data_IF_848714083250
#
_entry.id   IF_848714083250
#
_cell.length_a   1.000
_cell.length_b   1.000
_cell.length_c   1.000
_cell.angle_alpha   90.00
_cell.angle_beta   90.00
_cell.angle_gamma   90.00
#
_symmetry.space_group_name_H-M   'P 1'
#
loop_
_entity.id
_entity.type
_entity.pdbx_description
1 polymer ?
#
# COMPACT_ATOMS: atom_id res chain seq x y z
N UNK A 1 -28.01 -22.35 14.60
CA UNK A 1 -26.96 -22.09 15.25
C UNK A 1 -24.90 -22.44 15.34
N UNK A 2 -24.70 -21.14 14.86
CA UNK A 2 -22.99 -21.21 14.67
C UNK A 2 -23.01 -19.63 14.57
N UNK A 3 -22.89 -18.87 15.65
CA UNK A 3 -21.84 -17.56 15.64
C UNK A 3 -20.73 -17.83 15.07
N UNK A 4 -20.44 -17.03 14.44
CA UNK A 4 -19.22 -16.62 13.85
C UNK A 4 -19.00 -15.24 14.83
N UNK A 5 -18.07 -15.64 16.11
CA UNK A 5 -17.66 -14.96 16.91
C UNK A 5 -16.23 -13.97 15.43
N UNK A 6 -16.25 -13.25 15.03
CA UNK A 6 -15.81 -12.26 13.80
C UNK A 6 -14.88 -12.26 15.86
N UNK A 7 -13.07 -12.43 15.31
CA UNK A 7 -12.48 -11.90 16.48
C UNK A 7 -12.05 -10.16 15.65
N UNK A 8 -12.61 -9.57 16.62
CA UNK A 8 -12.38 -8.17 17.10
C UNK A 8 -10.64 -8.37 16.55
N UNK A 9 -10.37 -7.39 15.59
CA UNK A 9 -8.73 -7.09 14.84
C UNK A 9 -8.50 -5.85 16.24
N UNK A 10 -7.92 -5.91 16.79
CA UNK A 10 -7.75 -4.12 17.46
C UNK A 10 -7.54 -3.14 16.54
N UNK A 11 -8.57 -2.64 16.63
CA UNK A 11 -8.47 -1.44 15.82
C UNK A 11 -7.05 -0.86 16.56
N UNK A 12 -6.00 -0.41 15.81
CA UNK A 12 -5.27 0.68 16.08
C UNK A 12 -5.76 2.40 15.86
N UNK A 13 -5.74 2.61 17.20
CA UNK A 13 -6.25 3.64 18.07
C UNK A 13 -5.61 4.81 17.07
N UNK A 14 -6.86 5.81 16.99
CA UNK A 14 -6.08 6.97 16.28
C UNK A 14 -5.39 8.14 17.34
N UNK A 15 -4.27 8.99 16.66
CA UNK A 15 -3.35 10.01 17.44
C UNK A 15 -4.53 11.03 17.42
N UNK A 16 -3.89 12.08 18.12
CA UNK A 16 -4.84 13.57 18.83
C UNK A 16 -4.69 13.78 16.74
N UNK A 17 -3.57 13.94 16.19
CA UNK A 17 -3.07 14.67 14.73
C UNK A 17 -4.21 14.21 14.02
N UNK A 18 -4.68 12.88 13.85
CA UNK A 18 -4.52 11.48 12.77
C UNK A 18 -6.55 12.04 13.15
N UNK A 19 -7.23 12.11 14.65
CA UNK A 19 -8.69 12.29 14.47
C UNK A 19 -9.05 13.69 14.59
N UNK A 20 -7.73 14.66 14.73
CA UNK A 20 -8.40 16.18 14.26
C UNK A 20 -8.47 16.18 12.91
N UNK A 21 -7.26 15.99 12.22
CA UNK A 21 -6.91 16.23 10.72
C UNK A 21 -8.15 15.58 10.08
N UNK A 22 -8.91 13.95 10.44
CA UNK A 22 -10.12 12.92 9.98
C UNK A 22 -11.25 13.63 9.89
N UNK A 23 -11.62 14.22 11.59
CA UNK A 23 -12.80 15.08 11.31
C UNK A 23 -12.70 16.87 10.67
N UNK A 24 -11.64 17.27 10.85
CA UNK A 24 -11.77 18.42 10.05
C UNK A 24 -12.55 18.14 8.66
N UNK A 25 -11.29 17.04 7.72
CA UNK A 25 -11.99 16.86 6.48
C UNK A 25 -13.11 16.67 6.24
N UNK A 26 -14.04 15.47 6.82
CA UNK A 26 -15.08 15.19 6.92
C UNK A 26 -16.06 16.22 7.21
N UNK A 27 -15.46 17.12 8.01
CA UNK A 27 -16.60 18.50 8.44
C UNK A 27 -16.47 19.39 7.11
N UNK A 28 -15.40 20.12 7.06
CA UNK A 28 -15.06 20.15 5.43
C UNK A 28 -15.80 19.96 4.00
N UNK A 29 -15.68 18.74 4.31
CA UNK A 29 -16.33 17.84 3.09
C UNK A 29 -18.24 18.24 2.62
N UNK A 30 -18.58 18.71 3.96
CA UNK A 30 -19.86 18.60 4.20
C UNK A 30 -20.35 20.16 4.21
N UNK A 31 -19.49 21.15 4.89
CA UNK A 31 -20.25 22.21 5.18
C UNK A 31 -19.30 23.54 4.26
N UNK A 32 -18.27 22.65 4.00
CA UNK A 32 -17.41 23.95 3.32
C UNK A 32 -16.41 24.59 4.20
N UNK A 33 -16.51 24.46 5.56
CA UNK A 33 -15.83 25.25 6.51
C UNK A 33 -15.08 23.56 7.98
N UNK A 34 -13.93 24.47 7.99
CA UNK A 34 -13.32 23.66 9.13
C UNK A 34 -13.76 23.42 10.36
N UNK A 35 -12.95 22.99 11.18
CA UNK A 35 -13.49 22.62 12.67
C UNK A 35 -13.26 23.88 13.22
N UNK A 36 -14.08 24.76 13.98
CA UNK A 36 -14.00 25.94 15.27
C UNK A 36 -13.57 25.56 16.54
N UNK A 37 -13.06 26.61 16.72
CA UNK A 37 -11.86 26.25 18.08
C UNK A 37 -13.07 25.76 19.10
N UNK A 38 -14.01 25.87 19.04
CA UNK A 38 -15.04 25.25 20.18
C UNK A 38 -15.21 23.89 19.90
N UNK A 39 -15.33 23.26 18.74
CA UNK A 39 -15.60 22.10 18.28
C UNK A 39 -14.23 20.90 18.14
N UNK A 40 -12.91 21.85 17.87
CA UNK A 40 -11.62 21.22 18.82
C UNK A 40 -11.26 20.89 19.36
N UNK A 41 -11.88 21.97 20.70
CA UNK A 41 -11.83 22.02 21.81
C UNK A 41 -12.47 20.65 22.39
N UNK A 42 -14.06 20.30 22.07
CA UNK A 42 -14.90 19.16 22.44
C UNK A 42 -13.72 18.20 21.89
N UNK A 43 -13.44 18.38 20.67
CA UNK A 43 -13.15 16.96 20.10
C UNK A 43 -11.43 17.03 21.32
N UNK A 44 -11.57 17.52 21.36
CA UNK A 44 -9.87 17.37 21.99
C UNK A 44 -10.21 16.54 23.67
N UNK A 45 -11.10 17.53 24.23
CA UNK A 45 -11.95 17.13 25.70
C UNK A 45 -12.62 15.37 25.25
N UNK A 46 -13.42 15.15 24.15
CA UNK A 46 -13.23 13.03 23.49
C UNK A 46 -12.26 12.60 24.28
N UNK A 47 -11.25 12.80 22.89
CA UNK A 47 -9.67 12.47 22.83
C UNK A 47 -9.49 12.08 24.59
N UNK A 48 -9.38 13.09 25.30
CA UNK A 48 -8.29 12.69 26.58
C UNK A 48 -9.60 12.42 27.44
N UNK A 49 -10.81 11.71 27.59
CA UNK A 49 -11.96 10.98 27.97
C UNK A 49 -12.52 11.75 29.28
N UNK A 50 -12.29 13.37 28.66
CA UNK A 50 -13.05 13.97 29.62
C UNK A 50 -14.76 14.00 29.62
N UNK A 51 -15.34 14.71 30.35
CA UNK A 51 -17.05 14.42 30.85
C UNK A 51 -17.07 16.22 30.47
N UNK A 52 -18.44 16.47 29.56
CA UNK A 52 -18.99 17.51 29.15
C UNK A 52 -18.67 18.24 30.50
N UNK A 53 -19.23 18.31 31.78
CA UNK A 53 -19.32 19.26 32.63
C UNK A 53 -17.58 19.39 32.58
N UNK A 54 -16.61 18.95 32.97
CA UNK A 54 -15.48 19.10 33.29
C UNK A 54 -14.74 20.06 31.96
N UNK A 55 -15.18 19.88 30.96
CA UNK A 55 -14.54 20.74 30.03
C UNK A 55 -15.51 21.96 29.70
N UNK A 56 -17.03 21.91 30.26
CA UNK A 56 -17.64 23.17 30.21
C UNK A 56 -17.27 24.22 31.07
N UNK A 57 -16.42 23.45 32.45
CA UNK A 57 -15.66 24.75 33.43
C UNK A 57 -14.09 24.95 32.45
N UNK A 58 -13.51 24.20 32.20
CA UNK A 58 -12.54 24.52 31.56
C UNK A 58 -12.70 25.86 30.31
N UNK A 59 -13.31 25.48 29.90
CA UNK A 59 -13.71 26.65 28.79
C UNK A 59 -14.21 27.78 28.86
N UNK A 60 -15.16 27.83 30.17
CA UNK A 60 -15.86 28.68 30.82
C UNK A 60 -17.53 29.01 30.15
N UNK A 61 -17.41 28.20 29.60
CA UNK A 61 -19.20 27.63 29.23
C UNK A 61 -20.02 26.86 29.56
N UNK A 62 -21.72 27.18 29.56
CA UNK A 62 -22.78 26.34 29.46
C UNK A 62 -22.58 24.76 29.07
N UNK A 63 -22.56 23.85 29.89
CA UNK A 63 -22.54 22.72 29.42
C UNK A 63 -23.79 22.39 28.15
N UNK A 64 -24.88 22.58 28.84
CA UNK A 64 -25.73 22.29 27.43
C UNK A 64 -25.02 22.42 26.41
N UNK A 65 -24.27 23.84 26.29
CA UNK A 65 -23.96 24.95 24.88
C UNK A 65 -22.93 23.71 24.08
N UNK A 66 -21.92 22.87 25.19
CA UNK A 66 -21.32 21.83 24.84
C UNK A 66 -22.11 21.03 23.85
N UNK A 67 -22.83 20.34 24.76
CA UNK A 67 -24.00 18.90 24.04
C UNK A 67 -24.49 19.30 22.75
N UNK A 68 -24.78 20.23 22.78
CA UNK A 68 -25.46 20.82 21.50
C UNK A 68 -24.58 21.14 20.06
N UNK A 69 -23.27 21.70 20.25
CA UNK A 69 -22.52 21.62 19.83
C UNK A 69 -21.82 20.43 19.23
N UNK A 70 -21.60 19.68 19.87
CA UNK A 70 -21.07 18.57 20.04
C UNK A 70 -21.99 17.36 18.91
N UNK A 71 -23.25 17.55 19.28
CA UNK A 71 -24.24 16.94 18.33
C UNK A 71 -24.65 16.98 17.33
N UNK A 72 -24.13 18.47 17.01
CA UNK A 72 -24.04 19.15 15.53
C UNK A 72 -23.07 18.21 14.93
N UNK A 73 -21.52 18.32 15.45
CA UNK A 73 -20.59 17.83 14.90
C UNK A 73 -20.63 16.59 14.73
N UNK A 74 -21.46 15.82 15.68
CA UNK A 74 -21.78 14.37 15.29
C UNK A 74 -22.65 13.69 14.62
N UNK A 75 -23.45 14.60 14.27
CA UNK A 75 -24.64 14.31 13.21
C UNK A 75 -24.09 15.13 11.60
N UNK A 76 -22.81 15.49 11.44
CA UNK A 76 -22.15 15.57 10.57
C UNK A 76 -21.40 14.30 10.20
N UNK A 77 -20.63 14.20 10.86
CA UNK A 77 -19.76 12.90 11.44
C UNK A 77 -20.68 11.31 10.39
N UNK A 78 -21.72 11.25 11.75
CA UNK A 78 -22.16 10.58 11.03
C UNK A 78 -23.04 10.15 9.28
N UNK A 79 -23.58 11.08 8.98
CA UNK A 79 -23.41 11.41 7.82
C UNK A 79 -22.70 11.17 6.95
N UNK A 80 -21.69 11.73 7.14
CA UNK A 80 -20.01 11.43 6.07
C UNK A 80 -20.01 9.64 6.33
N UNK A 81 -19.85 9.65 7.20
CA UNK A 81 -19.23 8.13 7.96
C UNK A 81 -20.48 6.76 7.60
N UNK A 82 -21.72 7.26 7.28
CA UNK A 82 -22.92 5.98 7.20
C UNK A 82 -22.83 5.32 9.04
N UNK A 83 -22.33 5.47 9.68
CA UNK A 83 -22.21 5.23 10.79
C UNK A 83 -22.96 5.54 12.20
N UNK A 84 -23.79 5.26 13.30
CA UNK A 84 -24.18 6.30 14.27
C UNK A 84 -23.23 6.84 15.18
N UNK A 85 -22.41 7.69 14.78
CA UNK A 85 -21.41 8.79 15.97
C UNK A 85 -21.89 9.00 16.97
N UNK A 86 -21.01 9.06 18.40
CA UNK A 86 -21.37 9.96 19.49
C UNK A 86 -20.23 10.12 19.98
N UNK A 87 -20.22 10.65 21.43
CA UNK A 87 -18.75 10.90 22.06
C UNK A 87 -18.25 9.19 22.46
N UNK A 88 -19.04 8.39 22.95
CA UNK A 88 -18.05 6.51 23.29
C UNK A 88 -17.64 5.99 22.22
N UNK A 89 -18.41 6.30 20.94
CA UNK A 89 -17.59 5.57 20.02
C UNK A 89 -16.95 6.10 18.91
N UNK A 90 -16.65 7.77 19.11
CA UNK A 90 -16.38 8.69 18.14
C UNK A 90 -14.48 8.00 17.49
N UNK A 91 -13.64 7.85 18.54
CA UNK A 91 -12.55 7.35 18.27
C UNK A 91 -13.15 5.46 17.52
N UNK A 92 -13.46 4.83 17.48
CA UNK A 92 -13.21 3.48 17.09
C UNK A 92 -14.16 3.90 16.01
N UNK A 93 -14.99 4.76 15.62
CA UNK A 93 -15.98 4.28 14.64
C UNK A 93 -14.66 5.35 13.43
N UNK A 94 -14.72 6.31 13.92
CA UNK A 94 -13.72 6.96 13.15
C UNK A 94 -12.10 6.62 12.66
N UNK A 95 -11.54 5.63 13.39
CA UNK A 95 -10.67 4.73 13.19
C UNK A 95 -11.32 3.73 12.30
N UNK A 96 -12.39 2.96 12.26
CA UNK A 96 -13.10 2.25 11.51
C UNK A 96 -12.95 2.83 9.96
N UNK A 97 -13.84 3.97 10.27
CA UNK A 97 -13.89 4.94 9.21
C UNK A 97 -12.42 5.00 8.42
N UNK A 98 -11.39 5.41 8.89
CA UNK A 98 -10.24 5.92 8.30
C UNK A 98 -9.71 4.50 7.54
N UNK A 99 -9.94 3.13 8.57
CA UNK A 99 -9.40 1.74 7.67
C UNK A 99 -10.12 1.53 6.73
N UNK A 100 -11.10 1.92 6.98
CA UNK A 100 -12.97 1.59 5.56
C UNK A 100 -12.79 2.71 4.38
N UNK A 101 -11.58 3.90 4.51
CA UNK A 101 -12.49 5.24 4.10
C UNK A 101 -10.92 5.13 2.96
N UNK A 102 -11.01 3.64 2.18
CA UNK A 102 -10.72 4.23 0.78
C UNK A 102 -12.30 4.93 -0.19
N UNK A 103 -11.61 5.94 -0.42
CA UNK A 103 -12.64 6.20 -1.70
C UNK A 103 -13.56 7.39 -1.24
N UNK A 104 -13.97 8.52 -1.46
CA UNK A 104 -14.73 9.65 -2.26
C UNK A 104 -14.56 11.31 -2.75
N UNK A 105 -15.11 10.96 -3.98
CA UNK A 105 -14.62 12.32 -5.15
C UNK A 105 -15.09 13.33 -4.13
N UNK A 106 -14.76 14.86 -5.32
CA UNK A 106 -14.59 16.39 -4.48
C UNK A 106 -16.20 16.63 -4.56
N UNK A 107 -16.96 15.47 -5.00
CA UNK A 107 -18.88 15.66 -4.69
C UNK A 107 -19.39 15.14 -4.28
N UNK A 108 -18.47 14.00 -3.34
CA UNK A 108 -19.49 13.12 -2.12
C UNK A 108 -20.53 12.63 -2.76
N UNK A 109 -20.04 11.19 -4.00
CA UNK A 109 -21.12 10.37 -4.86
C UNK A 109 -19.81 9.69 -4.45
N UNK A 110 -20.57 8.16 -3.81
CA UNK A 110 -19.45 6.90 -3.88
C UNK A 110 -19.70 6.78 -5.64
N UNK A 111 -18.69 6.93 -5.78
CA UNK A 111 -17.37 6.76 -7.19
C UNK A 111 -17.15 5.28 -7.08
N UNK A 112 -17.20 4.48 -8.40
CA UNK A 112 -16.60 3.32 -8.60
C UNK A 112 -15.39 4.20 -9.43
N UNK A 113 -14.25 4.25 -8.66
CA UNK A 113 -13.34 4.62 -9.39
C UNK A 113 -12.72 3.32 -9.89
N UNK A 114 -12.10 3.93 -11.36
CA UNK A 114 -12.19 2.95 -12.34
C UNK A 114 -10.91 1.96 -12.20
N UNK A 115 -11.18 0.73 -11.66
CA UNK A 115 -10.44 -0.27 -11.52
C UNK A 115 -9.29 -0.37 -10.26
N UNK A 116 -9.77 -0.03 -8.98
CA UNK A 116 -8.84 -0.75 -7.72
C UNK A 116 -9.19 -2.07 -7.33
N UNK A 117 -9.49 -2.59 -8.01
CA UNK A 117 -9.88 -4.50 -7.63
C UNK A 117 -8.17 -5.07 -7.78
N UNK A 118 -8.07 -5.60 -7.07
CA UNK A 118 -6.29 -6.50 -7.31
C UNK A 118 -7.20 -7.66 -7.17
N UNK A 119 -6.64 -8.78 -7.90
CA UNK A 119 -7.20 -10.07 -7.95
C UNK A 119 -5.87 -10.71 -7.05
N UNK A 120 -6.14 -11.95 -6.52
CA UNK A 120 -5.13 -12.95 -5.90
C UNK A 120 -5.12 -13.79 -6.35
N UNK A 121 -3.92 -13.70 -7.39
CA UNK A 121 -3.57 -15.27 -7.84
C UNK A 121 -2.49 -16.12 -7.33
N UNK A 122 -3.06 -17.53 -6.61
CA UNK A 122 -2.02 -17.96 -6.02
C UNK A 122 -1.76 -18.97 -6.95
N UNK A 123 -0.44 -19.82 -7.22
CA UNK A 123 -0.10 -20.59 -8.22
C UNK A 123 0.88 -21.32 -7.61
N UNK A 124 0.76 -22.73 -7.26
CA UNK A 124 1.74 -23.29 -6.49
C UNK A 124 2.62 -23.94 -7.80
N UNK A 125 4.14 -23.40 -7.95
CA UNK A 125 5.44 -24.03 -8.11
C UNK A 125 6.27 -24.26 -7.66
N UNK A 126 7.70 -25.04 -8.07
CA UNK A 126 8.48 -24.82 -7.16
C UNK A 126 9.32 -23.57 -7.26
N UNK A 127 9.64 -23.26 -5.62
CA UNK A 127 10.28 -21.83 -5.35
C UNK A 127 11.60 -21.74 -6.35
N UNK A 128 12.21 -22.34 -6.46
CA UNK A 128 13.68 -22.14 -7.36
C UNK A 128 13.43 -22.06 -8.53
N UNK A 129 12.19 -21.93 -9.19
CA UNK A 129 11.93 -22.23 -10.81
C UNK A 129 11.89 -20.93 -11.24
N UNK A 130 11.54 -19.65 -10.83
CA UNK A 130 10.71 -18.39 -10.93
C UNK A 130 11.31 -17.34 -11.45
N UNK A 131 12.41 -17.84 -12.44
CA UNK A 131 13.36 -16.19 -13.38
C UNK A 131 12.19 -15.17 -13.58
N UNK A 132 12.58 -14.14 -13.90
CA UNK A 132 12.03 -13.13 -14.23
C UNK A 132 11.25 -13.32 -15.59
N UNK A 133 12.63 -13.84 -16.27
CA UNK A 133 12.03 -14.62 -17.43
C UNK A 133 10.91 -15.42 -17.82
N UNK A 134 10.82 -16.30 -16.50
CA UNK A 134 9.29 -16.90 -16.75
C UNK A 134 7.98 -16.44 -15.95
N UNK A 135 8.70 -15.23 -15.09
CA UNK A 135 7.11 -14.44 -14.55
C UNK A 135 6.51 -14.42 -16.05
N UNK A 136 7.46 -12.94 -16.58
CA UNK A 136 7.08 -12.60 -17.94
C UNK A 136 6.20 -13.61 -19.02
N UNK A 137 6.49 -15.11 -18.74
CA UNK A 137 5.73 -15.84 -19.58
C UNK A 137 4.60 -16.41 -18.91
N UNK A 138 4.61 -16.37 -17.88
CA UNK A 138 3.32 -16.74 -17.29
C UNK A 138 2.45 -15.56 -17.08
N UNK A 139 2.45 -14.32 -17.28
CA UNK A 139 2.15 -13.32 -17.13
C UNK A 139 1.28 -13.00 -18.64
N UNK A 140 2.37 -13.23 -19.81
CA UNK A 140 1.37 -13.68 -21.07
C UNK A 140 0.45 -14.46 -21.46
N UNK A 141 0.61 -15.63 -20.40
CA UNK A 141 -0.52 -16.82 -20.49
C UNK A 141 -1.94 -16.04 -20.29
N UNK A 142 -1.60 -15.76 -18.65
CA UNK A 142 -2.68 -14.86 -18.12
C UNK A 142 -3.81 -13.73 -18.97
N UNK A 143 -2.49 -12.64 -19.70
CA UNK A 143 -3.24 -11.80 -20.35
C UNK A 143 -4.20 -12.61 -21.35
N UNK A 144 -3.53 -13.62 -22.58
CA UNK A 144 -3.85 -14.42 -22.79
C UNK A 144 -5.55 -15.17 -22.77
N UNK A 145 -5.42 -15.50 -21.61
CA UNK A 145 -6.21 -15.90 -20.97
C UNK A 145 -7.71 -15.37 -20.83
N UNK A 146 -7.57 -14.32 -20.01
CA UNK A 146 -8.21 -13.22 -19.33
C UNK A 146 -8.70 -12.73 -20.72
N UNK A 147 -8.27 -12.47 -21.78
CA UNK A 147 -8.09 -11.91 -23.47
C UNK A 147 -7.93 -10.40 -23.17
N UNK A 148 -6.84 -9.96 -22.04
CA UNK A 148 -7.06 -8.28 -21.66
C UNK A 148 -5.01 -8.54 -21.41
N UNK A 149 -4.84 -7.55 -22.38
CA UNK A 149 -3.77 -7.12 -22.56
C UNK A 149 -3.12 -6.44 -21.25
N UNK A 150 -3.70 -5.49 -20.68
CA UNK A 150 -3.62 -4.32 -19.37
C UNK A 150 -3.29 -5.50 -18.13
N UNK A 151 -3.40 -6.92 -18.37
CA UNK A 151 -3.15 -7.58 -16.83
C UNK A 151 -1.48 -7.44 -16.40
N UNK A 152 -1.57 -7.15 -15.51
CA UNK A 152 -0.28 -6.77 -14.98
C UNK A 152 0.30 -7.25 -13.17
N UNK A 153 1.29 -8.01 -13.45
CA UNK A 153 1.35 -8.11 -11.90
C UNK A 153 1.92 -6.86 -11.23
N UNK A 154 1.34 -6.55 -10.00
CA UNK A 154 1.94 -5.39 -9.12
C UNK A 154 2.60 -5.93 -7.93
N UNK A 155 2.92 -7.42 -7.34
CA UNK A 155 3.39 -7.54 -6.87
C UNK A 155 3.28 -9.24 -6.42
N UNK A 156 4.58 -9.84 -5.78
CA UNK A 156 4.68 -11.91 -5.46
C UNK A 156 4.88 -11.72 -4.13
N UNK A 157 4.83 -12.25 -3.58
CA UNK A 157 5.38 -13.29 -2.01
C UNK A 157 5.56 -14.36 -2.32
N UNK A 158 6.67 -14.70 -1.51
CA UNK A 158 7.43 -16.26 -1.33
C UNK A 158 6.44 -17.03 -0.91
N UNK A 159 6.96 -18.47 -1.07
CA UNK A 159 6.43 -19.53 -0.32
C UNK A 159 5.70 -20.43 -0.84
N UNK A 160 4.46 -19.55 -2.14
CA UNK A 160 4.22 -20.17 -2.98
C UNK A 160 3.86 -19.05 -3.42
N UNK A 161 3.74 -19.34 -5.38
CA UNK A 161 3.75 -18.14 -6.34
C UNK A 161 2.18 -17.50 -6.04
N UNK A 162 1.99 -16.29 -5.20
CA UNK A 162 1.04 -15.48 -4.75
C UNK A 162 1.59 -14.05 -5.56
N UNK A 163 0.76 -14.30 -6.81
CA UNK A 163 0.56 -13.02 -8.14
C UNK A 163 -0.31 -11.72 -7.33
N UNK A 164 -0.41 -10.98 -6.82
CA UNK A 164 -1.33 -9.69 -7.41
C UNK A 164 -1.18 -8.95 -8.86
N UNK A 165 -2.58 -8.84 -9.03
CA UNK A 165 -2.73 -8.56 -10.71
C UNK A 165 -3.33 -7.64 -10.62
N UNK A 166 -3.05 -6.38 -11.51
CA UNK A 166 -4.07 -5.59 -11.73
C UNK A 166 -4.17 -5.33 -13.38
N UNK A 167 -5.38 -4.99 -13.64
CA UNK A 167 -5.42 -5.40 -15.03
C UNK A 167 -7.40 -4.77 -14.84
N UNK A 168 -8.38 -4.65 -16.27
CA UNK A 168 -9.51 -4.23 -17.12
C UNK A 168 -10.34 -5.10 -15.86
N UNK A 169 -11.38 -4.74 -15.53
CA UNK A 169 -12.31 -5.33 -14.62
C UNK A 169 -12.85 -6.51 -15.18
N UNK A 170 -13.47 -6.49 -16.66
CA UNK A 170 -13.66 -7.29 -17.14
C UNK A 170 -12.64 -8.72 -17.58
N UNK A 171 -11.58 -8.66 -17.41
CA UNK A 171 -10.49 -9.40 -17.55
C UNK A 171 -10.21 -9.92 -16.58
N UNK A 172 -9.88 -9.24 -14.76
CA UNK A 172 -9.94 -9.75 -13.67
C UNK A 172 -11.00 -10.83 -13.35
N UNK A 173 -12.08 -10.14 -13.60
CA UNK A 173 -13.26 -11.20 -13.75
C UNK A 173 -13.61 -12.49 -13.97
N UNK A 174 -12.89 -12.30 -15.19
CA UNK A 174 -13.11 -13.50 -16.35
C UNK A 174 -12.29 -14.30 -15.44
N UNK A 175 -11.10 -14.12 -15.05
CA UNK A 175 -10.30 -15.11 -14.61
C UNK A 175 -10.68 -15.51 -12.93
N UNK A 176 -11.38 -14.85 -12.36
CA UNK A 176 -12.33 -15.09 -11.31
C UNK A 176 -13.04 -16.37 -11.76
N UNK A 177 -14.16 -16.09 -12.60
CA UNK A 177 -14.68 -16.87 -13.43
C UNK A 177 -14.57 -18.04 -14.04
N UNK A 178 -13.29 -18.59 -14.67
CA UNK A 178 -12.73 -19.23 -15.08
C UNK A 178 -12.08 -20.18 -13.95
N UNK A 179 -11.67 -19.88 -12.84
CA UNK A 179 -11.29 -20.47 -11.50
C UNK A 179 -12.41 -21.28 -11.26
N UNK A 180 -13.02 -20.41 -10.82
CA UNK A 180 -14.58 -20.84 -10.01
C UNK A 180 -15.35 -22.14 -11.08
N UNK A 181 -15.38 -22.14 -12.25
CA UNK A 181 -15.70 -23.27 -13.21
C UNK A 181 -14.34 -24.26 -13.57
N UNK A 182 -13.57 -24.20 -12.56
CA UNK A 182 -12.41 -25.08 -12.86
C UNK A 182 -11.64 -25.00 -14.11
N UNK A 183 -11.88 -24.45 -14.88
CA UNK A 183 -11.23 -24.25 -16.39
C UNK A 183 -10.43 -23.65 -16.82
N UNK A 184 -9.60 -22.07 -15.67
CA UNK A 184 -8.67 -21.58 -15.34
C UNK A 184 -7.23 -22.82 -15.74
N UNK A 185 -7.37 -23.58 -15.03
CA UNK A 185 -6.33 -24.80 -14.84
C UNK A 185 -6.09 -25.55 -16.21
N UNK A 186 -7.37 -25.83 -17.07
CA UNK A 186 -6.93 -26.84 -18.12
C UNK A 186 -6.51 -25.72 -19.42
N UNK A 187 -6.89 -24.12 -18.77
CA UNK A 187 -6.76 -23.24 -20.17
C UNK A 187 -4.71 -23.22 -20.24
N UNK A 188 -4.19 -23.05 -18.73
CA UNK A 188 -3.35 -22.61 -18.46
C UNK A 188 -2.38 -23.83 -19.19
N UNK A 189 -2.86 -25.04 -18.81
CA UNK A 189 -1.75 -26.13 -18.83
C UNK A 189 -2.05 -26.63 -20.73
N UNK A 190 -2.80 -26.04 -21.43
CA UNK A 190 -3.42 -25.99 -22.71
C UNK A 190 -2.44 -24.95 -23.27
N UNK A 191 -2.15 -23.64 -23.25
CA UNK A 191 -1.48 -22.44 -23.60
C UNK A 191 -0.09 -22.63 -22.91
N UNK A 192 0.31 -23.24 -21.87
CA UNK A 192 2.20 -22.93 -21.87
C UNK A 192 3.02 -23.99 -22.47
N UNK A 193 4.30 -23.43 -22.50
CA UNK A 193 5.08 -23.85 -22.77
C UNK A 193 5.70 -24.69 -22.25
N UNK A 194 6.67 -26.04 -22.93
CA UNK A 194 7.25 -27.19 -21.83
C UNK A 194 8.36 -26.54 -20.68
N UNK A 195 8.77 -25.28 -20.68
CA UNK A 195 10.08 -24.56 -20.01
C UNK A 195 8.94 -24.02 -19.05
N UNK A 196 7.90 -23.97 -19.14
CA UNK A 196 7.50 -23.28 -18.26
C UNK A 196 6.45 -24.63 -17.05
N UNK A 197 7.23 -24.47 -15.87
CA UNK A 197 6.89 -25.76 -14.74
C UNK A 197 5.40 -25.99 -14.87
N UNK A 198 4.85 -26.97 -14.37
CA UNK A 198 3.02 -27.42 -13.66
C UNK A 198 3.15 -26.21 -12.75
N UNK A 199 1.78 -25.45 -13.13
CA UNK A 199 1.37 -24.50 -12.90
C UNK A 199 -0.35 -25.18 -12.15
N UNK A 200 0.09 -24.99 -10.81
CA UNK A 200 -1.08 -25.45 -10.01
C UNK A 200 -2.14 -24.21 -9.53
N UNK A 201 -3.26 -23.81 -10.07
CA UNK A 201 -3.98 -22.56 -9.41
C UNK A 201 -4.69 -23.25 -8.10
N UNK A 202 -4.71 -22.45 -7.74
CA UNK A 202 -5.15 -22.85 -5.73
C UNK A 202 -6.31 -21.34 -5.58
N UNK A 203 -6.03 -20.49 -5.93
CA UNK A 203 -6.62 -18.98 -5.59
C UNK A 203 -6.53 -18.23 -6.85
N UNK A 204 -7.71 -17.80 -7.44
CA UNK A 204 -8.24 -16.74 -8.53
C UNK A 204 -9.00 -15.60 -7.75
N UNK A 205 -9.00 -15.13 -6.75
CA UNK A 205 -10.27 -14.16 -6.11
C UNK A 205 -9.55 -12.49 -6.23
N UNK A 206 -10.93 -11.85 -6.19
CA UNK A 206 -10.34 -10.55 -5.72
C UNK A 206 -10.19 -10.73 -4.11
N UNK A 207 -8.88 -9.83 -3.72
CA UNK A 207 -8.29 -9.75 -2.54
C UNK A 207 -9.42 -8.64 -1.70
N UNK A 208 -9.80 -9.09 -0.36
CA UNK A 208 -10.22 -7.96 0.53
C UNK A 208 -9.67 -7.42 1.63
N UNK A 209 -8.31 -7.87 1.61
CA UNK A 209 -7.34 -7.40 2.01
C UNK A 209 -6.76 -6.01 2.18
N UNK A 210 -7.01 -5.27 3.14
CA UNK A 210 -7.15 -3.94 3.07
C UNK A 210 -5.56 -3.68 2.81
N UNK A 211 -4.95 -4.23 3.46
CA UNK A 211 -3.14 -4.24 3.58
C UNK A 211 -2.35 -4.40 2.06
N UNK A 212 -2.84 -5.27 1.65
CA UNK A 212 -2.43 -5.78 0.90
C UNK A 212 -3.23 -4.89 -0.75
N UNK A 213 -4.58 -3.87 -0.41
CA UNK A 213 -4.88 -2.95 -1.15
C UNK A 213 -4.16 -1.84 -1.13
N UNK A 214 -3.53 -1.73 -0.24
CA UNK A 214 -3.11 0.24 0.15
C UNK A 214 -1.48 0.10 -0.41
N UNK A 215 -0.88 -1.43 0.10
CA UNK A 215 0.75 -1.29 -0.84
C UNK A 215 0.24 -1.45 -2.54
N UNK A 216 -0.90 -2.35 -2.91
CA UNK A 216 -0.89 -2.28 -4.57
C UNK A 216 -0.94 -1.06 -4.95
N UNK A 217 -1.91 0.15 -4.37
CA UNK A 217 -2.45 1.23 -4.39
C UNK A 217 -0.97 2.43 -4.72
N UNK A 218 0.02 2.04 -3.67
CA UNK A 218 1.41 2.59 -2.77
C UNK A 218 2.26 2.61 -4.22
N UNK A 219 2.18 1.09 -5.00
CA UNK A 219 2.91 0.67 -5.73
C UNK A 219 2.62 1.04 -7.25
N UNK A 220 1.30 0.91 -7.52
CA UNK A 220 0.95 2.11 -8.80
C UNK A 220 1.12 3.05 -8.72
N UNK A 221 1.02 3.99 -7.59
CA UNK A 221 1.24 5.52 -7.23
C UNK A 221 3.21 5.89 -8.01
N UNK A 222 3.65 4.55 -7.64
CA UNK A 222 5.48 4.59 -7.63
C UNK A 222 5.43 4.75 -9.44
N UNK A 223 4.94 3.58 -9.59
CA UNK A 223 5.11 3.52 -11.19
C UNK A 223 4.41 4.35 -12.05
N UNK A 224 3.69 5.59 -11.65
CA UNK A 224 2.91 6.72 -12.57
C UNK A 224 3.43 7.36 -12.10
N UNK A 225 4.42 7.50 -10.60
CA UNK A 225 5.29 8.93 -10.47
C UNK A 225 3.83 10.02 -9.68
N UNK A 226 2.76 9.48 -9.37
CA UNK A 226 2.12 10.50 -8.60
C UNK A 226 2.27 10.30 -7.09
N UNK A 227 3.32 9.96 -6.97
CA UNK A 227 3.52 10.01 -5.25
C UNK A 227 4.06 10.89 -4.94
N UNK A 228 3.99 11.56 -3.73
CA UNK A 228 5.34 12.08 -2.98
C UNK A 228 6.24 11.16 -2.37
N UNK A 229 7.06 11.42 -3.31
CA UNK A 229 8.54 10.16 -2.53
C UNK A 229 9.50 10.32 -1.66
N UNK A 230 9.27 11.88 -0.55
CA UNK A 230 9.73 11.80 0.74
C UNK A 230 8.67 10.91 1.53
N UNK A 231 7.44 10.31 1.21
CA UNK A 231 7.02 9.63 1.91
C UNK A 231 7.31 8.33 2.08
N UNK A 232 8.12 7.50 1.76
CA UNK A 232 8.13 6.17 0.99
C UNK A 232 9.47 5.87 2.21
N UNK A 233 9.31 6.49 3.29
CA UNK A 233 10.07 5.51 4.64
C UNK A 233 9.41 4.67 4.87
N UNK A 234 10.33 3.52 5.16
CA UNK A 234 9.39 2.76 6.38
C UNK A 234 8.59 1.57 5.61
N UNK A 235 8.47 2.00 4.64
CA UNK A 235 7.20 1.39 3.37
C UNK A 235 7.41 0.08 3.09
N UNK A 236 6.43 -0.78 2.99
CA UNK A 236 6.76 -2.60 2.84
C UNK A 236 5.89 -2.34 1.33
N UNK A 237 7.16 -2.72 0.11
CA UNK A 237 7.31 -2.64 -0.77
C UNK A 237 7.99 -3.80 -1.09
N UNK A 238 8.22 -4.97 -0.70
CA UNK A 238 8.26 -6.26 -0.75
C UNK A 238 7.48 -7.05 -2.06
N UNK A 239 8.10 -7.59 -2.78
CA UNK A 239 8.00 -8.47 -4.08
C UNK A 239 7.17 -7.32 -5.47
N UNK A 240 7.28 -6.13 -5.10
CA UNK A 240 7.04 -5.16 -5.84
C UNK A 240 7.49 -4.90 -7.37
N UNK A 241 6.80 -5.02 -8.20
CA UNK A 241 7.30 -5.07 -9.85
C UNK A 241 7.36 -3.14 -10.17
N UNK A 242 8.21 -3.05 -10.14
CA UNK A 242 8.86 -1.55 -10.20
C UNK A 242 9.74 -0.84 -10.96
N UNK A 243 9.96 -2.07 -12.57
CA UNK A 243 10.58 -2.00 -13.82
C UNK A 243 10.34 -0.62 -14.50
N UNK A 244 11.06 0.29 -14.34
CA UNK A 244 11.39 1.32 -15.01
C UNK A 244 11.00 2.28 -14.20
N UNK A 245 10.60 2.39 -12.90
CA UNK A 245 9.89 3.62 -11.89
C UNK A 245 10.60 4.33 -11.79
N UNK A 246 10.35 5.43 -11.78
CA UNK A 246 11.25 6.82 -11.14
C UNK A 246 10.98 7.17 -9.98
N UNK A 247 11.97 6.61 -9.04
CA UNK A 247 12.35 6.80 -7.48
C UNK A 247 13.64 7.60 -7.64
N UNK A 248 13.77 8.44 -8.44
CA UNK A 248 14.96 9.54 -8.12
C UNK A 248 14.59 10.35 -7.02
N UNK A 249 15.91 10.99 -6.12
CA UNK A 249 15.74 11.37 -4.86
C UNK A 249 14.33 11.15 -4.14
N UNK A 250 13.99 9.74 -4.39
CA UNK A 250 13.47 9.26 -2.97
C UNK A 250 13.71 8.95 -1.83
N UNK A 251 12.80 9.36 -0.61
CA UNK A 251 13.44 8.82 0.87
C UNK A 251 13.03 7.34 0.92
N UNK A 252 13.16 6.81 0.94
CA UNK A 252 13.39 5.15 0.59
C UNK A 252 14.02 4.66 2.42
N UNK A 253 14.40 5.27 3.52
CA UNK A 253 15.35 4.77 4.55
C UNK A 253 13.86 3.83 4.84
N UNK A 254 14.63 2.55 5.14
CA UNK A 254 14.07 2.04 5.86
C UNK A 254 13.00 0.38 5.55
N UNK A 255 12.35 1.10 4.34
CA UNK A 255 11.83 0.19 2.89
C UNK A 255 12.20 -1.04 2.79
N UNK A 256 11.23 -1.63 3.05
CA UNK A 256 11.37 -3.15 2.57
C UNK A 256 11.21 -3.49 1.54
N UNK A 257 12.00 -3.97 0.45
CA UNK A 257 12.46 -4.13 -1.10
C UNK A 257 12.85 -5.40 -1.13
N UNK A 258 12.57 -6.06 -0.08
CA UNK A 258 12.98 -7.77 -0.52
C UNK A 258 12.29 -8.44 -1.75
N UNK A 259 13.14 -9.29 -2.43
CA UNK A 259 12.40 -9.69 -3.64
C UNK A 259 11.85 -8.38 -4.87
N UNK A 260 12.02 -7.23 -4.65
CA UNK A 260 11.10 -6.44 -5.48
C UNK A 260 12.12 -6.03 -6.85
N UNK A 261 11.21 -6.08 -7.65
CA UNK A 261 12.05 -6.01 -9.21
C UNK A 261 11.98 -4.43 -9.20
N UNK A 262 13.39 -3.91 -9.68
CA UNK A 262 13.74 -2.41 -9.79
C UNK A 262 14.58 -2.51 -11.33
N UNK A 263 14.54 -3.62 -12.19
CA UNK A 263 14.94 -3.68 -13.35
C UNK A 263 14.71 -2.17 -13.66
N UNK A 264 16.48 -1.18 -14.43
CA UNK A 264 15.93 -0.11 -14.97
C UNK A 264 14.96 0.62 -14.39
N UNK A 265 15.22 0.87 -12.90
CA UNK A 265 14.31 1.98 -12.18
C UNK A 265 15.37 3.34 -12.06
N UNK A 266 14.88 4.44 -11.95
CA UNK A 266 15.64 4.95 -11.68
C UNK A 266 15.96 5.95 -9.93
N UNK A 267 16.79 5.19 -9.51
CA UNK A 267 17.06 5.24 -8.15
C UNK A 267 18.28 6.64 -8.09
N UNK A 268 18.33 7.16 -8.79
CA UNK A 268 19.73 8.47 -8.47
C UNK A 268 19.29 9.51 -7.68
N UNK A 269 20.00 9.03 -6.94
CA UNK A 269 19.75 10.76 -4.95
C UNK A 269 18.99 9.79 -4.53
N UNK A 270 18.61 8.67 -4.24
CA UNK A 270 17.45 7.94 -3.38
C UNK A 270 18.40 7.64 -2.20
N UNK A 271 17.81 7.84 -1.32
CA UNK A 271 18.12 7.62 -0.01
C UNK A 271 17.31 5.98 0.76
N UNK A 272 18.69 4.95 0.46
CA UNK A 272 18.03 3.65 0.59
C UNK A 272 18.61 3.27 2.13
N UNK A 273 19.13 4.17 3.24
CA UNK A 273 19.64 3.68 4.35
C UNK A 273 18.50 2.76 4.79
N UNK A 274 19.11 2.34 5.86
CA UNK A 274 18.93 0.09 6.28
C UNK A 274 17.73 0.24 5.80
N UNK A 275 17.32 -0.29 4.71
CA UNK A 275 16.45 -0.42 3.34
C UNK A 275 16.64 -2.07 3.08
N UNK A 276 15.93 -2.56 3.61
CA UNK A 276 16.35 -4.31 3.19
C UNK A 276 16.01 -4.76 1.73
N UNK A 277 16.78 -4.78 0.63
CA UNK A 277 16.99 -5.39 -0.64
C UNK A 277 16.93 -7.03 -0.69
N UNK A 278 17.26 -7.53 0.14
CA UNK A 278 17.17 -9.07 -0.19
C UNK A 278 16.35 -9.63 -1.33
N UNK A 279 17.10 -10.51 -2.44
CA UNK A 279 16.55 -10.51 -3.42
C UNK A 279 16.13 -9.89 -4.40
N UNK A 280 15.90 -8.54 -3.78
CA UNK A 280 15.50 -7.61 -4.74
C UNK A 280 16.65 -7.79 -6.40
N UNK A 281 15.86 -7.39 -7.14
CA UNK A 281 16.43 -6.99 -8.13
C UNK A 281 16.49 -5.31 -9.13
N UNK A 282 18.18 -5.30 -9.32
CA UNK A 282 18.73 -3.84 -9.45
C UNK A 282 19.49 -3.73 -10.82
N UNK A 283 19.23 -4.67 -12.07
CA UNK A 283 19.82 -4.83 -12.71
C UNK A 283 19.45 -3.47 -14.09
N UNK A 284 20.46 -3.04 -14.30
CA UNK A 284 20.17 -1.83 -15.06
C UNK A 284 19.28 -0.66 -14.73
N UNK A 285 19.10 -0.43 -12.97
CA UNK A 285 18.84 0.33 -12.72
C UNK A 285 20.07 1.56 -12.43
N UNK A 286 19.70 2.63 -12.57
CA UNK A 286 20.37 3.82 -12.24
C UNK A 286 20.66 4.14 -10.78
N UNK A 287 21.39 4.12 -10.03
CA UNK A 287 21.75 4.15 -9.02
C UNK A 287 22.67 5.58 -8.37
N UNK A 288 23.42 6.45 -9.39
CA UNK A 288 24.22 7.19 -9.44
C UNK A 288 24.06 7.85 -7.87
N UNK A 289 24.51 8.43 -6.77
CA UNK A 289 24.36 9.17 -6.12
C UNK A 289 23.66 8.26 -4.52
N UNK A 290 23.12 7.10 -5.23
CA UNK A 290 21.91 6.52 -4.58
C UNK A 290 22.83 6.20 -3.12
N UNK A 291 21.94 6.20 -1.77
CA UNK A 291 22.54 6.33 -0.61
C UNK A 291 22.12 4.62 -0.19
N UNK A 292 23.45 3.91 0.02
CA UNK A 292 22.62 2.18 0.24
C UNK A 292 23.58 1.86 1.58
N UNK A 293 24.02 3.19 2.59
CA UNK A 293 24.87 2.91 3.91
C UNK A 293 23.58 2.14 4.56
N UNK A 294 24.02 0.88 5.40
CA UNK A 294 23.44 0.25 6.16
C UNK A 294 22.33 -1.11 5.25
N UNK A 295 22.59 -0.69 4.15
CA UNK A 295 21.18 -1.96 3.33
C UNK A 295 21.97 -3.02 3.66
N UNK A 296 20.70 -4.02 3.45
CA UNK A 296 20.96 -5.10 3.74
C UNK A 296 20.35 -6.48 2.56
N UNK A 297 20.40 -7.46 2.44
CA UNK A 297 20.33 -8.03 1.00
C UNK A 297 21.09 -8.10 -0.42
N UNK A 298 21.92 -6.93 0.04
CA UNK A 298 23.31 -6.85 -0.92
C UNK A 298 24.66 -7.60 -1.14
N UNK A 299 25.39 -8.39 -1.96
CA UNK A 299 26.12 -9.37 -1.75
C UNK A 299 26.84 -8.44 -2.02
N UNK A 300 28.33 -9.22 -1.44
CA UNK A 300 29.88 -7.99 -1.75
C UNK A 300 29.93 -7.96 -3.63
N UNK A 301 29.85 -8.35 -4.28
CA UNK A 301 29.52 -8.55 -6.09
C UNK A 301 29.10 -7.60 -6.51
N UNK A 302 27.56 -7.38 -5.73
CA UNK A 302 26.69 -6.46 -5.85
C UNK A 302 26.86 -5.19 -5.29
N UNK A 303 27.19 -5.11 -4.49
CA UNK A 303 27.92 -3.52 -3.75
C UNK A 303 29.36 -2.80 -4.11
N UNK A 304 29.99 -4.24 -4.80
CA UNK A 304 31.25 -3.41 -5.99
C UNK A 304 30.83 -3.10 -7.05
N UNK A 305 29.48 -3.62 -8.09
CA UNK A 305 29.20 -3.22 -8.77
C UNK A 305 28.39 -2.13 -8.39
N UNK A 306 27.24 -1.98 -8.36
CA UNK A 306 26.75 -0.63 -7.10
C UNK A 306 27.37 0.44 -7.17
N UNK A 307 28.67 0.41 -6.61
CA UNK A 307 29.87 1.73 -6.23
C UNK A 307 30.46 1.78 -7.53
N UNK A 308 30.34 1.08 -8.81
CA UNK A 308 31.39 1.68 -9.94
C UNK A 308 30.38 2.15 -10.36
N UNK A 309 28.72 1.81 -10.68
CA UNK A 309 27.41 2.63 -10.75
C UNK A 309 27.29 4.32 -10.23
N UNK A 310 27.91 4.69 -9.53
CA UNK A 310 27.86 5.48 -8.49
C UNK A 310 27.26 5.24 -7.26
N UNK A 311 27.04 4.45 -6.90
CA UNK A 311 26.20 4.35 -5.52
C UNK A 311 26.84 4.69 -4.38
N UNK A 312 26.78 5.33 -3.16
CA UNK A 312 27.27 5.90 -1.99
C UNK A 312 27.06 4.70 -0.60
N UNK A 313 27.90 3.88 -0.16
CA UNK A 313 28.24 3.09 0.58
C UNK A 313 28.96 3.94 2.33
N UNK A 314 28.68 3.86 3.13
CA UNK A 314 29.11 5.04 4.13
C UNK A 314 29.99 4.97 4.72
N UNK A 315 30.99 3.65 3.84
CA UNK A 315 32.20 3.26 4.61
C UNK A 315 33.70 3.45 3.36
N UNK A 316 33.08 3.84 2.28
CA UNK A 316 34.29 4.57 1.06
C UNK A 316 35.66 5.16 1.96
N UNK A 317 35.54 5.04 3.21
CA UNK A 317 36.92 5.35 3.88
C UNK A 317 37.78 4.79 3.80
N UNK A 318 38.48 4.01 2.55
CA UNK A 318 39.41 3.63 2.08
C UNK A 318 39.88 2.94 0.86
N UNK A 319 39.16 3.97 -0.45
CA UNK A 319 39.86 3.74 -1.64
C UNK A 319 41.34 4.60 -1.66
N UNK A 320 42.01 4.36 -1.07
CA UNK A 320 43.56 4.74 -1.30
C UNK A 320 44.33 4.42 -2.66
N UNK A 321 43.52 3.74 -3.60
CA UNK A 321 44.00 3.37 -4.90
C UNK A 321 44.35 4.28 -6.08
N UNK A 322 43.99 5.43 -5.84
CA UNK A 322 44.36 6.61 -6.91
C UNK A 322 45.38 7.74 -6.70
N UNK A 323 46.25 6.98 -5.47
CA UNK A 323 47.34 7.83 -4.95
C UNK A 323 48.68 6.75 -5.44
N UNK A 324 49.17 6.79 -6.77
CA UNK A 324 50.21 6.28 -6.86
C UNK A 324 50.30 7.35 -8.31
N UNK A 325 51.30 8.08 -8.13
CA UNK A 325 52.04 8.65 -8.74
C UNK A 325 52.76 8.01 -9.87
#
# INVERSE_FOLDING_TARGET
>A
MIMNELKMTEIETLSWFELERLVNDLKKNHTKKGLTDLETKILKGIFDDKKYADLAEEISREEQSIKNAAYSLFKILSEQTGEKIGSKNLITALARYRDNSQIFDHNNKPQPQQSDRVLELVIEVGIDDLTPEKIDKINNLIQKIARDNTIKPIMKLKGSIRLFLEGSEDGLQRLADLHQSGELQARLNELKSDDIPEIIVKKAEFTTDAKVIEKAELIKAIREGTIDKTTLQQVDLSGAFLIGANLSDADLRGANLSDADLRGANLSGANLWIADLSWANLSGAEVENAIFTNATGITPEQKQDLIRRGAIFGDTSNDRSKALV
#
